data_IF_982441943390
#
_entry.id   IF_982441943390
#
_cell.length_a   1.000
_cell.length_b   1.000
_cell.length_c   1.000
_cell.angle_alpha   90.00
_cell.angle_beta   90.00
_cell.angle_gamma   90.00
#
_symmetry.space_group_name_H-M   'P 1'
#
loop_
_entity.id
_entity.type
_entity.pdbx_description
1 polymer ?
#
# COMPACT_ATOMS: atom_id res chain seq x y z
N UNK A 1 -7.45 6.45 -25.96
CA UNK A 1 -7.32 5.50 -26.90
C UNK A 1 -6.48 4.52 -25.87
N UNK A 2 -5.47 4.19 -26.38
CA UNK A 2 -4.53 3.58 -25.74
C UNK A 2 -4.72 3.78 -24.67
N UNK A 3 -4.60 4.51 -23.41
CA UNK A 3 -4.95 4.38 -22.35
C UNK A 3 -5.90 3.61 -21.84
N UNK A 4 -6.74 3.65 -22.27
CA UNK A 4 -7.60 2.40 -21.82
C UNK A 4 -7.62 1.33 -22.42
N UNK A 5 -6.79 0.43 -23.05
CA UNK A 5 -5.83 -0.85 -23.06
C UNK A 5 -5.53 -1.47 -22.03
N UNK A 6 -4.26 -0.24 -21.24
CA UNK A 6 -3.67 -0.19 -20.17
C UNK A 6 -4.35 -0.63 -18.67
N UNK A 7 -5.48 0.24 -18.92
CA UNK A 7 -5.96 -0.03 -17.67
C UNK A 7 -6.95 -1.17 -17.70
N UNK A 8 -7.35 -1.41 -19.10
CA UNK A 8 -8.60 -2.68 -18.71
C UNK A 8 -7.49 -4.28 -18.53
N UNK A 9 -5.98 -4.14 -18.88
CA UNK A 9 -5.24 -4.79 -18.82
C UNK A 9 -4.75 -5.66 -17.50
N UNK A 10 -4.78 -4.03 -16.80
CA UNK A 10 -4.41 -4.24 -15.28
C UNK A 10 -5.31 -4.94 -14.38
N UNK A 11 -6.81 -4.37 -15.15
CA UNK A 11 -7.76 -4.92 -14.31
C UNK A 11 -7.79 -6.05 -14.39
N UNK A 12 -7.48 -6.58 -15.77
CA UNK A 12 -7.98 -8.47 -16.07
C UNK A 12 -6.86 -8.57 -15.30
N UNK A 13 -5.56 -8.39 -14.85
CA UNK A 13 -4.52 -8.95 -14.14
C UNK A 13 -4.84 -8.95 -12.52
N UNK A 14 -6.13 -8.44 -12.03
CA UNK A 14 -6.71 -8.14 -10.75
C UNK A 14 -5.67 -7.13 -9.75
N UNK A 15 -5.56 -6.09 -10.65
CA UNK A 15 -5.27 -4.67 -9.88
C UNK A 15 -6.51 -3.68 -10.08
N UNK A 16 -6.85 -3.04 -9.40
CA UNK A 16 -7.67 -2.11 -9.31
C UNK A 16 -7.42 -0.69 -8.87
N UNK A 17 -7.95 0.00 -9.69
CA UNK A 17 -8.17 1.37 -9.40
C UNK A 17 -8.01 2.02 -7.98
N UNK A 18 -7.45 2.64 -7.37
CA UNK A 18 -7.88 3.33 -6.38
C UNK A 18 -7.52 5.17 -6.38
N UNK A 19 -6.68 5.71 -6.66
CA UNK A 19 -7.32 6.93 -6.91
C UNK A 19 -5.75 7.74 -7.49
N UNK A 20 -5.93 8.77 -8.06
CA UNK A 20 -5.18 9.31 -8.72
C UNK A 20 -3.83 10.11 -8.06
N UNK A 21 -3.03 9.76 -8.76
CA UNK A 21 -1.43 10.18 -7.78
C UNK A 21 -1.27 11.36 -7.45
N UNK A 22 -2.48 12.50 -7.81
CA UNK A 22 -2.28 13.60 -7.25
C UNK A 22 -3.61 13.55 -6.10
N UNK A 23 -3.79 12.72 -5.87
CA UNK A 23 -4.72 12.38 -4.54
C UNK A 23 -3.88 12.28 -3.23
N UNK A 24 -2.58 11.79 -3.39
CA UNK A 24 -1.91 11.09 -2.51
C UNK A 24 -0.63 12.34 -2.25
N UNK A 25 -0.74 12.66 -0.86
CA UNK A 25 0.35 13.96 -0.15
C UNK A 25 1.59 13.45 -0.20
N UNK A 26 2.89 13.32 -0.52
CA UNK A 26 4.25 13.31 0.04
C UNK A 26 4.09 12.56 1.43
N UNK A 27 4.62 11.58 1.44
CA UNK A 27 4.80 11.14 3.11
C UNK A 27 3.74 10.92 3.61
N UNK A 28 2.44 11.15 3.77
CA UNK A 28 1.35 11.13 4.35
C UNK A 28 0.80 9.66 3.52
N UNK A 29 0.01 9.29 4.60
CA UNK A 29 -0.78 7.79 4.13
C UNK A 29 -2.09 8.18 4.11
N UNK A 30 -2.74 7.07 3.50
CA UNK A 30 -4.09 7.17 2.64
C UNK A 30 -4.41 6.03 3.34
N UNK A 31 -5.58 5.50 3.98
CA UNK A 31 -5.87 3.91 4.28
C UNK A 31 -7.03 3.72 2.79
N UNK A 32 -7.04 2.61 2.18
CA UNK A 32 -7.93 1.90 0.99
C UNK A 32 -8.55 0.66 1.48
N UNK A 33 -9.88 0.56 1.35
CA UNK A 33 -10.12 -0.91 2.00
C UNK A 33 -10.60 -1.81 0.20
N UNK A 34 -10.09 -3.06 0.03
CA UNK A 34 -9.75 -3.64 -1.40
C UNK A 34 -10.00 -4.84 -1.02
N UNK A 35 -11.76 -5.24 -1.45
CA UNK A 35 -11.35 -6.67 -0.93
C UNK A 35 -11.68 -6.99 0.24
N UNK A 36 -12.26 -6.52 0.82
CA UNK A 36 -11.82 -6.61 2.59
C UNK A 36 -11.16 -6.56 2.83
N UNK A 37 -9.77 -5.66 2.42
CA UNK A 37 -8.56 -5.77 3.40
C UNK A 37 -8.28 -4.62 3.63
N UNK A 38 -8.01 -3.58 4.88
CA UNK A 38 -7.51 -2.63 4.59
C UNK A 38 -6.08 -2.83 4.07
N UNK A 39 -5.15 -1.11 3.29
CA UNK A 39 -4.61 -1.24 2.96
C UNK A 39 -3.65 0.62 3.56
N UNK A 40 -2.96 0.51 3.05
CA UNK A 40 -2.25 1.96 4.21
C UNK A 40 -1.42 2.13 2.64
N UNK A 41 -1.39 3.31 1.69
CA UNK A 41 -0.58 3.82 0.54
C UNK A 41 -0.12 5.22 0.88
N UNK A 42 1.54 5.37 0.26
CA UNK A 42 2.22 6.23 0.58
C UNK A 42 2.81 6.50 -0.88
N UNK A 43 3.21 7.80 -0.95
CA UNK A 43 3.81 8.16 -2.06
C UNK A 43 5.11 9.43 -1.08
N UNK A 44 6.00 8.31 -1.77
CA UNK A 44 7.27 9.10 -1.50
C UNK A 44 8.41 9.01 -2.80
N UNK A 45 8.72 10.33 -2.86
CA UNK A 45 10.03 10.77 -4.22
C UNK A 45 8.86 10.36 -5.22
N UNK A 46 7.27 10.26 -5.50
CA UNK A 46 7.25 10.35 -6.90
C UNK A 46 7.17 8.36 -6.86
N UNK A 47 7.11 7.85 -5.76
CA UNK A 47 7.49 6.17 -5.85
C UNK A 47 5.74 5.88 -4.98
N UNK A 48 5.18 5.09 -5.39
CA UNK A 48 3.90 4.99 -4.77
C UNK A 48 4.34 3.19 -4.28
N UNK A 49 3.49 3.01 -2.58
CA UNK A 49 3.72 2.05 -1.95
C UNK A 49 2.43 1.59 -1.21
N UNK A 50 2.07 0.26 -1.30
CA UNK A 50 0.85 -0.09 -0.59
C UNK A 50 1.23 -1.43 0.27
N UNK A 51 0.75 -1.38 1.21
CA UNK A 51 1.16 -1.93 2.61
C UNK A 51 -0.26 -2.51 3.26
N UNK A 52 0.16 -3.50 4.01
CA UNK A 52 -1.56 -3.98 4.93
C UNK A 52 -1.43 -2.57 6.02
N UNK A 53 -2.47 -2.31 6.40
CA UNK A 53 -2.85 -1.19 6.98
C UNK A 53 -2.88 -1.92 8.51
N UNK A 54 -2.67 -2.81 8.92
CA UNK A 54 -2.83 -3.73 10.24
C UNK A 54 -1.09 -4.03 10.61
N UNK A 55 -0.92 -3.25 12.08
CA UNK A 55 0.28 -3.78 12.54
C UNK A 55 0.50 -4.49 12.94
N UNK A 56 1.25 -5.63 12.96
CA UNK A 56 1.45 -7.53 13.33
C UNK A 56 1.20 -7.49 14.73
N UNK A 57 2.22 -6.03 15.25
CA UNK A 57 2.25 -6.45 16.56
C UNK A 57 0.89 -6.34 17.91
N UNK A 58 0.05 -5.48 17.51
CA UNK A 58 -1.15 -5.52 18.28
C UNK A 58 -2.15 -5.22 17.35
N UNK A 59 -2.43 -5.82 15.79
CA UNK A 59 -3.23 -5.51 15.44
C UNK A 59 -3.92 -4.66 15.16
N UNK A 60 -3.28 -3.08 15.49
CA UNK A 60 -3.71 -1.92 15.13
C UNK A 60 -4.04 -1.38 13.94
N UNK A 61 -5.12 -0.54 13.68
CA UNK A 61 -5.26 -0.41 12.17
C UNK A 61 -4.80 1.05 11.83
N UNK A 62 -3.70 1.29 12.15
CA UNK A 62 -2.87 2.71 12.00
C UNK A 62 -1.78 2.87 11.26
N UNK A 63 -1.37 1.91 10.43
CA UNK A 63 -0.43 2.06 9.61
C UNK A 63 -0.25 3.13 8.74
N UNK A 64 -1.75 3.88 8.20
CA UNK A 64 -1.57 5.14 7.30
C UNK A 64 -1.61 6.10 8.17
N UNK A 65 -1.68 6.05 9.34
CA UNK A 65 -1.30 7.22 10.30
C UNK A 65 0.19 6.96 10.49
N UNK A 66 0.77 6.67 10.04
CA UNK A 66 2.54 6.25 10.77
C UNK A 66 3.09 7.23 10.07
N UNK A 67 4.65 7.94 10.70
CA UNK A 67 5.39 8.43 10.33
C UNK A 67 6.37 8.01 9.02
N UNK A 68 6.96 8.24 8.10
CA UNK A 68 7.67 8.27 7.05
C UNK A 68 9.44 8.59 7.39
N UNK A 69 10.02 7.80 7.90
CA UNK A 69 11.43 8.08 8.14
C UNK A 69 12.33 7.13 6.57
N UNK A 70 12.66 8.29 5.78
CA UNK A 70 13.77 7.34 4.25
C UNK A 70 12.32 6.38 3.99
N UNK A 71 12.78 5.23 3.92
CA UNK A 71 11.58 4.29 3.07
C UNK A 71 10.95 3.17 3.99
N UNK A 72 10.83 3.87 5.53
CA UNK A 72 10.22 2.91 6.51
C UNK A 72 9.22 3.80 6.80
N UNK A 73 8.05 3.17 7.81
CA UNK A 73 6.86 3.69 8.26
C UNK A 73 6.91 3.11 9.45
N UNK A 74 6.62 4.15 10.48
CA UNK A 74 7.02 3.45 11.93
C UNK A 74 5.35 4.27 12.36
N UNK A 75 5.09 2.89 13.13
CA UNK A 75 3.81 2.77 13.27
C UNK A 75 3.68 3.58 14.50
N UNK A 76 2.69 4.21 14.66
CA UNK A 76 2.58 5.51 15.59
C UNK A 76 1.55 4.21 17.29
N UNK A 77 1.59 3.78 17.02
CA UNK A 77 0.98 2.62 18.37
C UNK A 77 1.99 2.73 19.26
N UNK A 78 3.36 1.52 18.81
CA UNK A 78 4.45 1.39 19.59
C UNK A 78 5.67 1.14 18.45
N UNK A 79 5.98 2.03 17.81
CA UNK A 79 7.44 2.71 17.54
C UNK A 79 7.70 1.65 16.26
N UNK A 80 7.16 0.49 16.00
CA UNK A 80 7.73 -0.65 14.78
C UNK A 80 7.93 0.15 13.69
N UNK A 81 8.74 -0.23 13.00
CA UNK A 81 8.94 0.24 11.53
C UNK A 81 9.42 -0.60 10.75
N UNK A 82 8.70 -0.49 9.55
CA UNK A 82 8.44 -1.23 8.59
C UNK A 82 9.03 -0.57 7.59
N UNK A 83 10.07 -1.95 6.59
CA UNK A 83 10.45 -1.17 5.21
C UNK A 83 8.92 -1.14 4.09
N UNK A 84 8.94 0.03 3.81
CA UNK A 84 7.58 -0.12 2.74
C UNK A 84 7.69 -0.96 1.04
N UNK A 85 9.29 -1.08 0.94
CA UNK A 85 9.04 -1.54 -0.22
C UNK A 85 9.47 -3.05 -0.09
N UNK A 86 9.80 -3.80 1.49
CA UNK A 86 9.66 -4.79 1.37
C UNK A 86 9.11 -5.66 2.73
N UNK A 87 8.41 -4.90 3.39
CA UNK A 87 7.69 -4.69 4.34
C UNK A 87 7.90 -5.56 5.75
N UNK A 88 9.15 -5.99 5.80
CA UNK A 88 10.02 -5.95 6.51
C UNK A 88 10.09 -5.22 7.74
N UNK A 89 10.23 -6.05 9.07
CA UNK A 89 10.37 -4.27 10.52
C UNK A 89 11.99 -4.89 10.45
N UNK A 90 12.37 -3.69 10.92
CA UNK A 90 13.33 -3.16 11.05
C UNK A 90 14.74 -4.24 11.38
N UNK A 91 13.78 -5.33 12.48
CA UNK A 91 14.85 -6.33 13.05
C UNK A 91 15.28 -7.07 11.64
N UNK A 92 14.10 -7.57 10.71
CA UNK A 92 14.09 -8.30 10.31
C UNK A 92 13.39 -9.40 10.65
N UNK A 93 11.99 -9.26 11.22
CA UNK A 93 11.20 -10.32 12.09
C UNK A 93 9.94 -9.43 11.30
N UNK A 94 8.58 -10.54 11.10
CA UNK A 94 7.56 -10.17 11.37
C UNK A 94 6.84 -8.76 10.76
N UNK A 95 6.54 -8.21 9.59
CA UNK A 95 6.47 -7.56 8.71
C UNK A 95 4.89 -7.29 8.17
N UNK A 96 4.89 -6.23 7.14
CA UNK A 96 3.72 -6.27 6.99
C UNK A 96 3.35 -6.59 5.52
N UNK A 97 2.41 -7.31 5.16
CA UNK A 97 2.14 -7.51 3.59
C UNK A 97 2.12 -6.06 2.50
N UNK A 98 2.81 -6.73 1.69
CA UNK A 98 3.14 -5.73 0.62
C UNK A 98 2.51 -6.20 -0.55
N UNK A 99 1.62 -4.79 -1.31
CA UNK A 99 0.62 -4.98 -2.42
C UNK A 99 1.40 -4.78 -3.37
N UNK A 100 1.43 -5.17 -4.67
CA UNK A 100 1.99 -4.61 -5.83
C UNK A 100 1.15 -3.43 -6.67
N UNK A 101 1.59 -2.22 -7.16
CA UNK A 101 1.75 -1.13 -7.00
C UNK A 101 1.64 -0.99 -8.65
N UNK A 102 1.08 0.03 -9.22
CA UNK A 102 0.91 0.02 -10.80
C UNK A 102 0.63 1.51 -11.06
N UNK A 103 1.98 2.52 -11.85
CA UNK A 103 1.14 3.44 -12.02
C UNK A 103 0.51 3.82 -13.60
N UNK A 104 -0.14 3.98 -14.04
CA UNK A 104 -0.65 4.63 -15.61
C UNK A 104 -1.03 6.02 -15.53
N UNK A 105 -0.62 7.03 -16.32
CA UNK A 105 -1.04 7.93 -16.32
C UNK A 105 -1.96 8.75 -15.17
N UNK A 106 -0.94 8.58 -14.06
CA UNK A 106 -1.40 9.55 -13.30
C UNK A 106 -2.34 8.87 -12.25
N UNK A 107 -2.27 7.81 -12.49
CA UNK A 107 -3.94 6.58 -11.72
C UNK A 107 -3.39 5.54 -11.28
N UNK A 108 -3.29 5.13 -9.86
CA UNK A 108 -3.14 4.72 -8.95
C UNK A 108 -3.35 2.98 -9.13
N UNK A 109 -2.87 1.95 -9.25
CA UNK A 109 -3.64 0.56 -9.62
C UNK A 109 -2.67 -0.43 -8.60
N UNK A 110 -3.60 -0.76 -7.76
CA UNK A 110 -3.18 -1.96 -6.69
C UNK A 110 -3.64 -3.39 -6.96
N UNK A 111 -2.72 -4.26 -6.61
CA UNK A 111 -3.55 -5.46 -6.79
C UNK A 111 -3.39 -6.06 -5.35
N UNK A 112 -4.82 -6.70 -5.05
CA UNK A 112 -4.89 -7.15 -3.82
C UNK A 112 -6.01 -8.42 -4.26
N UNK A 113 -5.57 -9.50 -3.38
CA UNK A 113 -6.19 -10.75 -3.78
C UNK A 113 -7.45 -10.55 -2.66
N UNK A 114 -8.51 -11.50 -3.27
CA UNK A 114 -9.55 -11.53 -2.49
C UNK A 114 -9.58 -12.83 -1.22
N UNK A 115 -9.57 -12.14 -0.15
CA UNK A 115 -10.02 -12.96 0.79
C UNK A 115 -10.08 -14.74 0.89
N UNK A 116 -10.97 -14.97 0.37
CA UNK A 116 -11.57 -16.14 -0.01
C UNK A 116 -10.24 -16.74 -1.20
N UNK A 117 -9.75 -16.34 -1.60
CA UNK A 117 -8.67 -16.62 -2.22
C UNK A 117 -7.17 -17.74 -1.43
N UNK A 118 -7.04 -17.16 -0.31
CA UNK A 118 -6.13 -17.44 0.70
C UNK A 118 -6.27 -18.33 1.39
N UNK A 119 -5.85 -19.23 0.99
CA UNK A 119 -5.64 -20.81 1.50
C UNK A 119 -4.77 -21.46 1.11
#
# INVERSE_FOLDING_TARGET
>A
MKNSDHSKQLEDEGFTFICSIEDLIESIGKKFIINDTEIAVFKINSEVFAVSNICPHQQTHLIFDGFIEDEFVVCPAHGWKFNLRTGKKDSGSNGLQVYPIEVVDDKVYVKVLPRQMQW
#
